data_IF_838226036633
#
_entry.id   IF_838226036633
#
_cell.length_a   1.000
_cell.length_b   1.000
_cell.length_c   1.000
_cell.angle_alpha   90.00
_cell.angle_beta   90.00
_cell.angle_gamma   90.00
#
_symmetry.space_group_name_H-M   'P 1'
#
loop_
_entity.id
_entity.type
_entity.pdbx_description
1 polymer ?
#
# COMPACT_ATOMS: atom_id res chain seq x y z
N UNK A 1 19.62 -23.47 2.61
CA UNK A 1 18.03 -24.07 2.80
C UNK A 1 17.04 -22.84 1.39
N UNK A 2 16.06 -23.92 0.49
CA UNK A 2 15.09 -23.29 0.39
C UNK A 2 14.20 -22.93 1.27
N UNK A 3 13.72 -21.73 0.97
CA UNK A 3 12.41 -21.39 2.02
C UNK A 3 11.50 -21.98 1.33
N UNK A 4 10.78 -23.08 2.43
CA UNK A 4 10.07 -24.43 1.64
C UNK A 4 8.66 -23.30 1.22
N UNK A 5 8.31 -23.51 0.17
CA UNK A 5 7.27 -22.97 -0.54
C UNK A 5 6.50 -22.83 0.52
N UNK A 6 5.96 -23.80 1.06
CA UNK A 6 4.94 -23.55 3.06
C UNK A 6 5.38 -22.36 3.50
N UNK A 7 6.47 -22.52 4.05
CA UNK A 7 6.75 -20.88 4.79
C UNK A 7 6.57 -19.31 4.26
N UNK A 8 6.71 -19.45 2.42
CA UNK A 8 6.79 -18.46 1.69
C UNK A 8 5.00 -17.83 1.81
N UNK A 9 4.23 -19.42 2.18
CA UNK A 9 2.75 -19.27 1.97
C UNK A 9 2.21 -18.69 2.91
N UNK A 10 2.48 -19.00 4.05
CA UNK A 10 2.52 -18.81 5.56
C UNK A 10 2.69 -17.35 5.82
N UNK A 11 3.55 -16.62 5.38
CA UNK A 11 4.43 -15.00 5.80
C UNK A 11 3.37 -14.51 5.07
N UNK A 12 2.68 -15.05 3.48
CA UNK A 12 1.31 -14.10 2.78
C UNK A 12 0.79 -14.27 3.45
N UNK A 13 0.37 -15.37 3.92
CA UNK A 13 -0.88 -15.48 5.27
C UNK A 13 -1.31 -14.60 6.54
N UNK A 14 -0.26 -14.27 7.05
CA UNK A 14 0.33 -13.88 8.10
C UNK A 14 0.45 -12.30 7.62
N UNK A 15 0.89 -11.76 6.26
CA UNK A 15 0.60 -10.43 6.64
C UNK A 15 -0.57 -9.60 6.09
N UNK A 16 -1.46 -11.11 4.77
CA UNK A 16 -3.07 -10.66 4.79
C UNK A 16 -3.50 -10.35 5.87
N UNK A 17 -3.52 -11.01 6.71
CA UNK A 17 -4.38 -11.26 8.32
C UNK A 17 -4.13 -9.45 8.96
N UNK A 18 -3.11 -9.70 8.93
CA UNK A 18 -2.44 -8.29 9.34
C UNK A 18 -3.37 -7.25 8.76
N UNK A 19 -2.68 -6.81 7.17
CA UNK A 19 -3.57 -6.17 6.74
C UNK A 19 -5.56 -5.93 7.13
N UNK A 20 -6.08 -7.06 7.20
CA UNK A 20 -7.52 -7.05 7.29
C UNK A 20 -7.99 -6.47 8.77
N UNK A 21 -6.83 -6.11 9.80
CA UNK A 21 -6.75 -5.52 10.52
C UNK A 21 -7.10 -4.12 10.48
N UNK A 22 -7.36 -3.36 9.21
CA UNK A 22 -7.47 -2.06 9.36
C UNK A 22 -8.46 -1.86 8.60
N UNK A 23 -9.54 -2.48 8.19
CA UNK A 23 -11.50 -2.90 8.16
C UNK A 23 -11.86 -3.00 9.30
N UNK A 24 -11.55 -3.99 10.49
CA UNK A 24 -11.89 -3.98 11.59
C UNK A 24 -11.77 -2.79 12.81
N UNK A 25 -10.50 -2.18 12.53
CA UNK A 25 -9.88 -1.21 13.24
C UNK A 25 -10.88 0.08 12.63
N UNK A 26 -11.16 0.45 11.47
CA UNK A 26 -12.17 1.26 10.99
C UNK A 26 -13.23 1.36 11.44
N UNK A 27 -14.02 0.11 11.72
CA UNK A 27 -15.24 0.00 12.18
C UNK A 27 -15.25 0.04 13.76
N UNK A 28 -14.49 0.45 14.39
CA UNK A 28 -14.38 0.50 15.83
C UNK A 28 -13.95 2.32 16.18
N UNK A 29 -13.59 2.67 15.43
CA UNK A 29 -13.47 4.39 15.69
C UNK A 29 -14.84 5.08 15.67
N UNK A 30 -14.64 5.67 16.85
CA UNK A 30 -16.02 6.61 17.04
C UNK A 30 -16.57 7.80 16.49
N UNK A 31 -15.52 8.56 17.19
CA UNK A 31 -15.23 9.89 16.33
C UNK A 31 -14.15 10.65 15.77
N UNK A 32 -12.98 9.71 14.99
CA UNK A 32 -12.15 10.25 14.36
C UNK A 32 -12.64 10.34 12.54
N UNK A 33 -12.63 11.57 12.32
CA UNK A 33 -13.19 11.84 10.69
C UNK A 33 -12.21 11.12 9.68
N UNK A 34 -12.62 11.16 8.40
CA UNK A 34 -12.21 10.17 7.56
C UNK A 34 -9.91 10.79 7.54
N UNK A 35 -10.33 12.41 7.32
CA UNK A 35 -9.35 12.79 7.34
C UNK A 35 -8.14 12.60 8.44
N UNK A 36 -8.83 12.63 9.71
CA UNK A 36 -8.15 12.40 10.99
C UNK A 36 -7.42 11.10 11.49
N UNK A 37 -8.49 10.05 10.76
CA UNK A 37 -7.67 8.56 10.52
C UNK A 37 -6.74 8.66 9.84
N UNK A 38 -6.91 9.12 8.47
CA UNK A 38 -5.67 9.12 7.67
C UNK A 38 -4.41 9.76 8.09
N UNK A 39 -4.42 10.91 8.57
CA UNK A 39 -3.60 11.32 9.41
C UNK A 39 -2.49 10.51 10.76
N UNK A 40 -3.06 10.52 12.05
CA UNK A 40 -3.12 9.55 12.62
C UNK A 40 -1.87 8.36 12.56
N UNK A 41 -2.66 7.25 11.42
CA UNK A 41 -2.11 6.35 11.16
C UNK A 41 -0.88 6.24 10.41
N UNK A 42 -0.89 7.39 9.21
CA UNK A 42 -0.05 7.61 8.62
C UNK A 42 1.55 8.65 9.38
N UNK A 43 1.06 9.36 10.19
CA UNK A 43 1.85 9.89 11.41
C UNK A 43 2.76 8.61 12.16
N UNK A 44 2.47 7.83 12.53
CA UNK A 44 2.45 6.61 13.18
C UNK A 44 3.28 5.57 12.42
N UNK A 45 2.69 5.51 11.17
CA UNK A 45 3.83 4.86 10.14
C UNK A 45 4.88 5.52 9.99
N UNK A 46 5.03 6.93 10.32
CA UNK A 46 6.79 7.92 9.72
C UNK A 46 7.38 7.51 11.13
N UNK A 47 6.26 7.70 12.41
CA UNK A 47 7.18 7.64 13.53
C UNK A 47 7.87 6.10 13.45
N UNK A 48 6.81 4.95 13.28
CA UNK A 48 7.98 3.58 13.51
C UNK A 48 8.50 3.23 12.14
N UNK A 49 8.82 4.00 10.91
CA UNK A 49 9.84 3.99 10.24
C UNK A 49 10.72 4.58 10.27
N UNK A 50 11.11 5.64 10.85
CA UNK A 50 11.62 6.32 11.51
C UNK A 50 13.07 5.55 12.63
N UNK A 51 12.11 4.57 13.68
CA UNK A 51 12.47 4.13 14.35
C UNK A 51 13.22 2.64 13.85
N UNK A 52 12.31 2.06 13.42
CA UNK A 52 12.62 0.66 12.63
C UNK A 52 13.92 1.11 11.12
N UNK A 53 13.54 1.70 10.44
CA UNK A 53 14.85 1.71 9.21
C UNK A 53 16.31 1.82 10.10
N UNK A 54 16.58 2.32 11.04
CA UNK A 54 17.78 2.69 11.55
C UNK A 54 18.38 1.40 11.83
N UNK A 55 17.33 0.93 13.07
CA UNK A 55 17.69 -0.27 13.81
C UNK A 55 18.15 -1.85 12.22
N UNK A 56 17.11 -1.61 11.34
CA UNK A 56 17.96 -2.77 10.67
C UNK A 56 18.22 -2.92 9.61
N UNK A 57 18.39 -1.43 9.05
CA UNK A 57 19.35 -1.32 8.36
C UNK A 57 20.79 -0.50 8.52
N UNK A 58 20.88 0.02 9.71
CA UNK A 58 21.54 0.77 10.23
C UNK A 58 21.34 2.04 10.16
N UNK A 59 22.14 2.69 11.05
CA UNK A 59 22.11 4.55 10.32
C UNK A 59 22.86 5.22 9.53
N UNK A 60 23.20 3.92 8.85
CA UNK A 60 23.84 4.24 7.26
C UNK A 60 22.21 4.27 6.19
N UNK A 61 21.16 4.35 6.25
CA UNK A 61 20.46 4.34 5.75
C UNK A 61 19.85 5.98 5.39
N UNK A 62 19.88 6.53 6.29
CA UNK A 62 19.83 8.18 5.81
C UNK A 62 20.67 8.64 4.83
N UNK A 63 22.43 8.31 5.11
CA UNK A 63 23.04 8.57 4.07
C UNK A 63 23.42 7.94 3.14
N UNK A 64 22.30 7.14 2.21
CA UNK A 64 22.26 5.66 1.52
C UNK A 64 20.68 6.64 0.47
N UNK A 65 20.18 7.75 1.41
CA UNK A 65 18.47 7.77 0.62
C UNK A 65 19.27 8.23 -0.91
N UNK A 66 18.16 7.50 -2.28
CA UNK A 66 18.18 7.92 -3.34
C UNK A 66 17.76 9.35 -3.51
N UNK A 67 17.86 10.28 -3.05
CA UNK A 67 17.01 11.64 -2.88
C UNK A 67 17.29 12.43 -4.59
N UNK A 68 18.23 11.71 -5.03
CA UNK A 68 18.85 12.23 -6.71
C UNK A 68 17.97 11.53 -7.19
N UNK A 69 17.08 10.37 -7.33
CA UNK A 69 16.42 9.60 -8.29
C UNK A 69 15.16 9.53 -8.14
N UNK A 70 14.49 9.88 -9.65
CA UNK A 70 13.09 10.48 -10.19
C UNK A 70 12.38 9.30 -9.33
N UNK A 71 12.85 8.23 -9.56
CA UNK A 71 12.23 6.89 -8.98
C UNK A 71 11.83 6.77 -7.58
N UNK A 72 12.57 7.39 -6.71
CA UNK A 72 12.07 7.71 -4.91
C UNK A 72 11.14 8.32 -4.80
N UNK A 73 11.35 9.57 -5.88
CA UNK A 73 9.92 10.82 -5.22
C UNK A 73 8.56 10.27 -6.49
N UNK A 74 8.51 9.79 -7.37
CA UNK A 74 7.62 8.93 -7.74
C UNK A 74 6.81 8.10 -7.00
N UNK A 75 7.75 6.62 -6.18
CA UNK A 75 7.08 6.01 -5.53
C UNK A 75 6.69 6.55 -4.59
N UNK A 76 7.40 7.70 -3.69
CA UNK A 76 6.81 8.73 -2.55
C UNK A 76 5.52 8.66 -2.59
N UNK A 77 5.14 9.34 -4.17
CA UNK A 77 3.98 9.82 -4.39
C UNK A 77 2.73 8.80 -4.43
N UNK A 78 3.69 8.11 -5.11
CA UNK A 78 2.33 6.93 -5.22
C UNK A 78 1.85 6.12 -4.02
N UNK A 79 2.94 6.18 -3.14
CA UNK A 79 2.65 5.40 -1.79
C UNK A 79 1.80 6.89 -0.69
N UNK A 80 2.22 7.83 -0.89
CA UNK A 80 1.12 9.01 -0.79
C UNK A 80 -0.61 8.87 -1.02
N UNK A 81 -0.84 8.76 -2.26
CA UNK A 81 -1.70 8.47 -2.78
C UNK A 81 -2.05 7.12 -2.50
N UNK A 82 -1.94 5.77 -1.81
CA UNK A 82 -2.37 4.72 -1.90
C UNK A 82 -2.53 4.83 0.06
N UNK A 83 -1.65 5.25 0.02
CA UNK A 83 -1.69 5.20 2.27
C UNK A 83 -3.49 6.91 1.97
N UNK A 84 -3.50 7.66 1.51
CA UNK A 84 -5.05 8.78 2.00
C UNK A 84 -5.75 7.89 1.59
N UNK A 85 -6.29 7.48 -0.01
CA UNK A 85 -7.01 7.16 -0.93
C UNK A 85 -7.84 5.74 0.28
N UNK A 86 -6.57 5.14 0.12
CA UNK A 86 -7.20 3.89 1.29
C UNK A 86 -7.74 3.55 1.93
N UNK A 87 -7.57 4.95 2.99
CA UNK A 87 -8.29 5.18 4.15
C UNK A 87 -9.64 5.81 3.89
N UNK A 88 -9.63 6.94 3.21
CA UNK A 88 -10.31 7.90 2.70
C UNK A 88 -11.85 6.77 2.38
N UNK A 89 -11.44 5.90 1.43
CA UNK A 89 -12.20 5.00 0.93
C UNK A 89 -13.44 4.04 2.01
N UNK A 90 -12.11 3.86 2.74
CA UNK A 90 -13.03 3.00 4.07
C UNK A 90 -13.84 3.46 4.81
N UNK A 91 -13.56 4.89 4.75
CA UNK A 91 -14.57 5.98 5.70
C UNK A 91 -16.02 6.25 5.23
N UNK A 92 -15.78 6.52 3.66
CA UNK A 92 -16.62 6.51 2.96
C UNK A 92 -17.56 4.97 2.03
N UNK A 93 -17.09 4.40 2.22
CA UNK A 93 -17.47 2.86 1.92
C UNK A 93 -17.31 1.54 2.28
N UNK A 94 -18.03 0.55 1.98
CA UNK A 94 -17.91 -0.14 2.66
C UNK A 94 -16.44 -1.25 2.53
N UNK A 95 -15.86 -1.96 3.45
CA UNK A 95 -14.51 -2.36 3.39
C UNK A 95 -15.03 -3.43 2.38
N UNK A 96 -15.43 -4.27 2.07
CA UNK A 96 -15.68 -5.05 1.35
C UNK A 96 -15.66 -4.65 -0.36
N UNK A 97 -15.89 -3.15 -0.67
CA UNK A 97 -16.07 -2.80 -1.93
C UNK A 97 -14.66 -2.07 -2.18
N UNK A 98 -14.23 -1.38 -1.48
CA UNK A 98 -12.57 -0.96 -1.18
C UNK A 98 -11.56 -2.19 -1.68
N UNK A 99 -11.76 -3.41 -0.90
CA UNK A 99 -10.99 -4.80 -1.12
C UNK A 99 -10.98 -4.96 -2.53
N UNK A 100 -12.28 -5.50 -3.03
CA UNK A 100 -13.00 -5.77 -4.62
C UNK A 100 -12.06 -4.65 -5.49
N UNK A 101 -12.39 -3.55 -5.24
CA UNK A 101 -11.62 -2.65 -6.04
C UNK A 101 -10.44 -2.30 -6.40
N UNK A 102 -9.49 -3.09 -4.79
CA UNK A 102 -7.98 -3.39 -4.92
C UNK A 102 -7.55 -4.52 -5.12
N UNK A 103 -8.24 -5.47 -5.52
CA UNK A 103 -8.13 -6.82 -6.35
C UNK A 103 -8.09 -6.62 -8.05
N UNK A 104 -8.69 -5.65 -8.18
CA UNK A 104 -8.11 -4.86 -9.75
C UNK A 104 -6.63 -4.66 -10.00
N UNK A 105 -5.78 -4.54 -8.87
CA UNK A 105 -4.23 -4.05 -8.85
C UNK A 105 -3.31 -4.56 -9.88
N UNK A 106 -3.20 -6.08 -9.70
CA UNK A 106 -2.71 -7.47 -11.02
C UNK A 106 -2.79 -6.92 -11.99
N UNK A 107 -3.96 -6.80 -12.41
CA UNK A 107 -4.59 -6.67 -13.95
C UNK A 107 -4.42 -5.23 -14.45
N UNK A 108 -4.74 -3.84 -13.97
CA UNK A 108 -3.96 -2.60 -13.67
C UNK A 108 -2.36 -3.31 -13.85
N UNK A 109 -1.67 -3.49 -13.33
CA UNK A 109 -0.15 -3.47 -12.91
C UNK A 109 0.57 -4.36 -14.42
N UNK A 110 -0.63 -5.66 -14.78
CA UNK A 110 -0.11 -6.08 -16.10
C UNK A 110 -0.59 -5.18 -17.34
N UNK A 111 -1.25 -4.72 -17.28
CA UNK A 111 -1.94 -3.82 -18.94
C UNK A 111 -0.74 -2.43 -18.31
N UNK A 112 -0.64 -1.49 -17.39
CA UNK A 112 0.41 -0.77 -17.29
C UNK A 112 2.08 -1.13 -17.34
N UNK A 113 2.36 -2.29 -17.40
CA UNK A 113 3.10 -3.06 -17.88
C UNK A 113 3.87 -3.32 -19.05
N UNK A 114 2.34 -3.65 -19.71
CA UNK A 114 2.17 -3.92 -21.20
C UNK A 114 2.76 -2.81 -22.00
N UNK A 115 2.05 -1.08 -21.64
CA UNK A 115 1.98 -0.20 -22.21
C UNK A 115 3.77 0.72 -21.92
N UNK A 116 4.44 0.41 -20.83
CA UNK A 116 5.51 0.88 -21.00
C UNK A 116 6.83 0.41 -21.01
N UNK A 117 6.82 -0.72 -20.47
CA UNK A 117 7.37 -1.70 -20.77
C UNK A 117 7.59 -2.87 -21.81
N UNK A 118 6.46 -2.70 -22.99
CA UNK A 118 6.83 -3.88 -24.00
C UNK A 118 6.06 -4.80 -23.60
N UNK A 119 6.25 -5.52 -22.72
CA UNK A 119 5.51 -6.81 -22.08
C UNK A 119 4.29 -7.10 -23.03
N UNK A 120 4.08 -8.29 -23.36
CA UNK A 120 3.02 -9.56 -24.51
C UNK A 120 2.50 -10.17 -23.17
N UNK A 121 1.16 -9.68 -22.83
CA UNK A 121 -0.07 -10.21 -22.36
C UNK A 121 -0.18 -11.83 -23.09
N UNK A 122 0.22 -12.59 -21.81
CA UNK A 122 -0.60 -13.84 -22.53
C UNK A 122 -2.79 -13.78 -22.91
N UNK A 123 -3.00 -14.46 -23.73
CA UNK A 123 -4.53 -14.38 -23.54
C UNK A 123 -5.32 -14.56 -22.66
N UNK A 124 -4.60 -15.71 -21.66
CA UNK A 124 -5.43 -15.71 -20.19
C UNK A 124 -5.65 -14.80 -19.57
N UNK A 125 -4.63 -13.61 -19.73
CA UNK A 125 -4.36 -12.47 -18.85
C UNK A 125 -5.86 -11.87 -19.42
N UNK A 126 -5.86 -11.37 -20.86
CA UNK A 126 -6.89 -10.52 -21.30
C UNK A 126 -8.05 -11.13 -20.71
N UNK A 127 -8.06 -12.70 -21.01
CA UNK A 127 -9.83 -13.10 -20.67
C UNK A 127 -10.03 -12.67 -18.60
N UNK A 128 -9.07 -12.86 -18.17
CA UNK A 128 -8.86 -12.24 -16.77
C UNK A 128 -9.31 -10.45 -16.28
N UNK A 129 -8.72 -9.90 -17.20
CA UNK A 129 -8.97 -8.62 -17.23
C UNK A 129 -10.34 -8.29 -17.56
N UNK A 130 -11.07 -8.68 -18.78
CA UNK A 130 -12.45 -8.54 -18.91
C UNK A 130 -13.56 -9.32 -17.94
N UNK A 131 -12.96 -10.69 -17.49
CA UNK A 131 -13.85 -11.05 -16.05
C UNK A 131 -14.16 -10.54 -15.41
N UNK A 132 -13.09 -10.09 -14.51
CA UNK A 132 -12.71 -8.79 -13.30
C UNK A 132 -13.88 -7.74 -13.58
N UNK A 133 -13.62 -6.65 -15.07
CA UNK A 133 -13.86 -5.63 -15.72
C UNK A 133 -15.84 -5.89 -15.39
N UNK A 134 -16.09 -6.92 -16.03
CA UNK A 134 -18.24 -7.52 -15.89
C UNK A 134 -17.93 -7.31 -14.43
N UNK A 135 -17.65 -8.45 -13.52
CA UNK A 135 -17.62 -8.37 -11.96
C UNK A 135 -17.41 -7.22 -11.19
N UNK A 136 -17.05 -6.26 -11.70
CA UNK A 136 -17.07 -4.72 -10.97
C UNK A 136 -17.77 -3.95 -11.34
N UNK A 137 -18.39 -3.87 -12.81
CA UNK A 137 -19.63 -3.22 -13.85
C UNK A 137 -20.86 -3.79 -12.48
N UNK A 138 -20.98 -5.15 -12.81
CA UNK A 138 -22.10 -5.69 -12.08
C UNK A 138 -22.08 -4.95 -10.67
N UNK A 139 -21.20 -5.18 -9.90
CA UNK A 139 -21.28 -5.33 -8.25
C UNK A 139 -21.29 -2.97 -8.13
N UNK A 140 -21.14 -2.51 -9.09
CA UNK A 140 -21.38 -1.10 -9.12
C UNK A 140 -22.44 -0.88 -9.80
N UNK A 141 -23.04 -1.49 -10.60
CA UNK A 141 -24.75 -1.42 -11.30
C UNK A 141 -25.28 -1.76 -10.24
N UNK A 142 -25.40 -2.88 -9.24
CA UNK A 142 -26.12 -2.67 -8.92
C UNK A 142 -26.49 -2.05 -7.27
N UNK A 143 -25.40 -0.96 -7.28
CA UNK A 143 -25.26 -0.54 -6.16
C UNK A 143 -25.62 0.93 -6.22
N UNK A 144 -25.26 1.54 -7.48
CA UNK A 144 -25.80 2.24 -8.25
C UNK A 144 -27.09 3.01 -8.46
N UNK A 145 -28.29 2.03 -8.10
CA UNK A 145 -29.62 1.96 -7.74
C UNK A 145 -30.10 2.39 -6.23
N UNK A 146 -28.73 2.65 -5.14
CA UNK A 146 -29.53 2.68 -3.94
C UNK A 146 -29.34 4.00 -3.60
N UNK A 147 -28.83 5.03 -4.83
CA UNK A 147 -28.49 6.59 -4.49
C UNK A 147 -27.69 7.14 -3.83
N UNK A 148 -26.83 6.42 -3.04
CA UNK A 148 -26.00 6.60 -2.07
C UNK A 148 -24.86 7.74 -2.69
N UNK A 149 -24.56 8.92 -2.68
CA UNK A 149 -23.22 9.93 -3.36
C UNK A 149 -21.73 9.20 -2.84
N UNK A 150 -22.08 9.03 -1.46
CA UNK A 150 -21.28 8.86 -0.89
C UNK A 150 -20.17 7.57 -1.15
N UNK A 151 -21.24 6.50 -1.50
CA UNK A 151 -20.92 5.29 -2.36
C UNK A 151 -19.94 5.47 -3.82
N UNK A 152 -20.72 6.04 -4.26
CA UNK A 152 -19.78 6.57 -5.58
C UNK A 152 -18.05 7.26 -5.29
N UNK A 153 -18.45 8.55 -4.53
CA UNK A 153 -17.38 8.88 -4.02
C UNK A 153 -16.03 8.25 -3.83
N UNK A 154 -16.47 7.37 -2.80
CA UNK A 154 -15.92 6.54 -2.24
C UNK A 154 -15.28 5.25 -3.05
N UNK A 155 -16.21 4.77 -3.88
CA UNK A 155 -15.89 4.02 -5.03
C UNK A 155 -14.59 4.41 -5.88
N UNK A 156 -15.04 5.66 -6.09
CA UNK A 156 -13.76 6.43 -7.39
C UNK A 156 -12.29 6.32 -6.36
N UNK A 157 -12.45 7.08 -4.96
CA UNK A 157 -11.32 7.18 -4.62
C UNK A 157 -10.65 5.91 -4.06
N UNK A 158 -11.21 4.72 -3.55
CA UNK A 158 -10.70 3.54 -4.09
C UNK A 158 -10.21 2.80 -5.20
N UNK A 159 -10.33 3.51 -6.59
CA UNK A 159 -9.94 3.14 -7.61
C UNK A 159 -8.63 3.24 -7.47
N UNK A 160 -8.01 5.04 -6.91
CA UNK A 160 -6.91 5.65 -7.38
C UNK A 160 -6.02 4.61 -6.15
N UNK A 161 -6.37 3.57 -5.54
CA UNK A 161 -5.07 2.63 -4.58
C UNK A 161 -5.10 1.72 -5.49
N UNK A 162 -5.44 0.66 -6.62
CA UNK A 162 -4.59 -0.20 -7.52
C UNK A 162 -4.56 0.72 -8.78
N UNK A 163 -4.82 2.28 -8.94
CA UNK A 163 -4.09 2.25 -10.13
C UNK A 163 -3.10 3.14 -9.70
N UNK A 164 -2.61 3.72 -8.51
CA UNK A 164 -1.00 4.17 -7.53
C UNK A 164 -0.66 3.06 -8.02
N UNK A 165 -0.78 2.04 -7.03
CA UNK A 165 0.02 0.45 -6.49
C UNK A 165 0.61 -0.21 -8.41
N UNK A 166 -0.32 -0.15 -9.39
CA UNK A 166 0.08 -0.51 -10.77
C UNK A 166 1.02 0.39 -11.32
N UNK A 167 1.21 1.41 -10.88
CA UNK A 167 2.02 2.54 -11.17
C UNK A 167 3.60 1.92 -10.33
N UNK A 168 3.36 2.10 -9.32
CA UNK A 168 4.46 1.87 -8.29
C UNK A 168 5.03 0.75 -8.58
N UNK A 169 4.59 -0.22 -8.71
CA UNK A 169 5.08 -1.67 -9.10
C UNK A 169 6.29 -1.90 -10.83
N UNK A 170 5.05 -1.26 -11.44
CA UNK A 170 5.65 -0.42 -12.85
C UNK A 170 7.18 0.12 -12.57
N UNK A 171 6.98 1.32 -11.58
CA UNK A 171 8.25 1.73 -11.52
C UNK A 171 9.71 0.97 -10.85
N UNK A 172 8.86 0.08 -9.95
CA UNK A 172 10.04 -0.78 -9.76
C UNK A 172 10.85 -1.47 -10.23
N UNK A 173 10.04 -2.53 -11.51
CA UNK A 173 10.19 -3.13 -12.14
C UNK A 173 11.20 -2.63 -13.42
N UNK A 174 10.25 -0.77 -13.79
CA UNK A 174 11.56 -0.56 -14.53
C UNK A 174 12.90 -0.05 -13.77
N UNK A 175 13.13 0.32 -13.11
CA UNK A 175 14.12 0.71 -12.27
C UNK A 175 15.34 -0.43 -12.18
N UNK A 176 14.48 -1.48 -11.72
CA UNK A 176 15.25 -2.84 -11.85
C UNK A 176 16.20 -2.89 -13.24
N UNK A 177 14.96 -3.04 -14.48
CA UNK A 177 15.54 -3.60 -15.68
C UNK A 177 16.32 -2.59 -16.57
N UNK A 178 16.85 -1.30 -15.35
CA UNK A 178 17.76 -0.65 -16.21
C UNK A 178 19.20 -0.58 -14.97
N UNK A 179 18.89 -1.32 -14.25
CA UNK A 179 20.17 -2.05 -13.34
C UNK A 179 20.48 -0.85 -12.42
N UNK A 180 19.39 -0.36 -11.63
CA UNK A 180 19.44 0.93 -10.72
C UNK A 180 18.80 -0.28 -9.69
N UNK A 181 20.01 -0.77 -8.75
CA UNK A 181 19.02 -1.34 -8.00
C UNK A 181 18.84 -0.87 -6.92
N UNK A 182 17.93 -0.23 -6.99
CA UNK A 182 17.60 1.26 -6.00
C UNK A 182 17.06 0.72 -4.82
N UNK A 183 17.16 1.16 -4.02
CA UNK A 183 16.56 0.69 -2.45
C UNK A 183 15.38 1.50 -2.49
N UNK A 184 13.81 1.39 -2.95
CA UNK A 184 12.80 1.95 -2.46
C UNK A 184 12.13 1.80 -1.29
N UNK A 185 12.67 1.31 -0.45
CA UNK A 185 11.69 1.10 0.56
C UNK A 185 11.70 2.20 1.66
N UNK A 186 13.00 3.28 1.47
CA UNK A 186 12.78 4.24 2.00
C UNK A 186 12.00 5.25 1.55
N UNK A 187 10.78 5.13 -0.04
CA UNK A 187 9.93 5.90 -0.49
C UNK A 187 8.72 5.93 0.54
N UNK A 188 8.60 4.85 1.15
CA UNK A 188 7.21 4.53 1.98
C UNK A 188 7.03 5.53 2.64
N UNK A 189 8.63 5.56 3.89
CA UNK A 189 8.66 6.58 4.72
C UNK A 189 7.95 7.76 4.04
N UNK A 190 8.44 8.38 2.68
CA UNK A 190 8.58 9.65 2.06
C UNK A 190 6.83 9.48 1.52
N UNK A 191 6.50 8.65 1.26
CA UNK A 191 4.96 8.76 0.96
C UNK A 191 3.77 8.79 2.70
N UNK A 192 4.35 8.06 3.65
CA UNK A 192 3.51 8.41 4.86
C UNK A 192 4.01 9.63 5.46
N UNK A 193 5.02 10.47 5.04
CA UNK A 193 5.37 11.48 5.16
C UNK A 193 4.46 12.63 4.74
N UNK A 194 4.38 12.49 3.77
CA UNK A 194 3.68 13.16 2.66
C UNK A 194 2.13 13.06 2.68
N UNK A 195 1.25 11.83 2.84
CA UNK A 195 0.12 11.60 3.43
C UNK A 195 -0.27 12.38 4.44
N UNK A 196 0.52 12.16 5.96
CA UNK A 196 0.43 13.15 6.76
C UNK A 196 0.37 14.40 6.77
N UNK A 197 1.70 14.74 6.03
CA UNK A 197 1.41 16.45 5.66
C UNK A 197 -0.02 17.36 5.34
N UNK A 198 -0.27 16.44 3.91
CA UNK A 198 -1.46 16.65 2.78
C UNK A 198 -3.02 16.84 3.66
N UNK A 199 -2.75 15.70 5.07
CA UNK A 199 -3.91 15.54 5.67
C UNK A 199 -3.85 15.98 6.77
N UNK A 200 -3.47 17.12 7.56
CA UNK A 200 -2.59 17.49 8.75
C UNK A 200 -3.80 18.78 8.58
N UNK A 201 -3.82 19.60 7.48
CA UNK A 201 -4.90 21.01 7.86
C UNK A 201 -6.19 20.33 7.32
N UNK A 202 -6.83 19.13 6.53
CA UNK A 202 -7.90 18.65 6.54
C UNK A 202 -8.10 18.02 8.19
N UNK A 203 -7.42 17.40 8.79
CA UNK A 203 -7.64 17.36 9.93
C UNK A 203 -8.04 17.81 11.13
N UNK A 204 -7.73 19.39 11.07
CA UNK A 204 -8.30 20.30 11.68
C UNK A 204 -9.82 20.56 11.50
N UNK A 205 -10.46 20.85 13.02
CA UNK A 205 -9.75 20.33 14.40
C UNK A 205 -9.64 19.06 14.79
N UNK A 206 -8.46 18.59 15.52
CA UNK A 206 -9.16 17.03 15.79
C UNK A 206 -10.33 16.57 16.85
N UNK A 207 -11.01 15.57 16.89
CA UNK A 207 -12.13 14.95 17.18
C UNK A 207 -11.77 13.61 17.63
N UNK A 208 -10.79 13.07 17.56
CA UNK A 208 -10.37 11.62 17.70
C UNK A 208 -10.45 11.87 19.15
N UNK A 209 -10.82 10.33 19.43
CA UNK A 209 -10.19 10.37 20.96
C UNK A 209 -9.05 9.75 21.47
N UNK A 210 -8.62 9.56 22.62
CA UNK A 210 -7.55 9.08 23.25
C UNK A 210 -7.79 7.08 22.47
N UNK A 211 -8.69 6.65 23.07
CA UNK A 211 -8.75 5.56 22.23
C UNK A 211 -8.57 5.20 20.67
N UNK A 212 -9.53 6.34 19.70
CA UNK A 212 -9.14 5.96 18.38
C UNK A 212 -7.79 6.29 18.47
N UNK A 213 -7.14 7.50 18.86
CA UNK A 213 -5.77 7.76 18.64
C UNK A 213 -4.61 5.98 18.84
N UNK A 214 -4.97 5.48 20.01
CA UNK A 214 -4.20 4.40 20.11
C UNK A 214 -4.68 3.34 19.50
N UNK A 215 -6.05 3.12 18.72
CA UNK A 215 -5.80 1.40 17.50
C UNK A 215 -5.43 2.63 16.38
N UNK A 216 -5.38 3.52 16.13
CA UNK A 216 -4.49 3.77 14.84
C UNK A 216 -3.25 3.87 15.10
N UNK A 217 -2.39 3.88 16.35
CA UNK A 217 -1.37 3.31 16.42
C UNK A 217 -0.78 2.08 16.54
N UNK A 218 -1.46 1.20 16.88
CA UNK A 218 -1.28 0.10 16.55
C UNK A 218 -1.63 -0.09 15.29
N UNK A 219 -2.63 0.25 14.24
CA UNK A 219 -2.64 0.11 12.89
C UNK A 219 -1.23 0.64 12.00
N UNK A 220 -0.82 1.66 12.41
CA UNK A 220 0.32 2.38 11.60
C UNK A 220 1.90 1.30 12.42
N UNK A 221 1.56 0.70 13.42
CA UNK A 221 2.52 -0.28 13.87
C UNK A 221 2.32 -1.69 13.26
N UNK A 222 1.34 -2.41 12.98
CA UNK A 222 1.51 -3.49 12.13
C UNK A 222 1.43 -3.29 10.57
N UNK A 223 1.22 -2.75 9.91
CA UNK A 223 2.24 -2.18 8.71
C UNK A 223 3.61 -2.41 8.57
N UNK A 224 4.39 -2.25 9.28
CA UNK A 224 5.79 -2.47 9.28
C UNK A 224 5.90 -4.21 9.50
N UNK A 225 4.88 -4.79 10.12
CA UNK A 225 5.26 -6.30 10.52
C UNK A 225 5.21 -6.69 9.13
N UNK A 226 4.69 -6.08 7.64
CA UNK A 226 4.74 -6.74 6.85
C UNK A 226 6.13 -5.93 6.15
N UNK A 227 6.40 -5.48 6.17
CA UNK A 227 7.92 -4.64 6.00
C UNK A 227 9.23 -5.66 6.53
N UNK A 228 8.76 -6.11 7.80
CA UNK A 228 9.76 -7.02 8.60
C UNK A 228 9.82 -8.46 7.45
N UNK A 229 9.14 -8.93 7.81
CA UNK A 229 8.36 -10.22 6.51
C UNK A 229 9.50 -10.17 5.17
N UNK A 230 9.06 -9.01 4.81
CA UNK A 230 9.72 -8.64 2.88
C UNK A 230 11.22 -8.87 3.11
N UNK A 231 12.10 -7.90 4.56
CA UNK A 231 13.43 -7.46 4.81
C UNK A 231 13.83 -9.01 5.50
N UNK A 232 13.37 -9.63 5.77
CA UNK A 232 14.03 -11.40 6.42
C UNK A 232 14.13 -11.80 5.05
N UNK A 233 13.24 -11.86 4.59
CA UNK A 233 13.61 -12.99 2.85
C UNK A 233 14.75 -12.09 2.54
N UNK A 234 15.02 -11.12 2.33
CA UNK A 234 15.91 -10.39 1.84
C UNK A 234 17.41 -11.16 2.61
N UNK A 235 17.36 -10.56 3.80
CA UNK A 235 19.00 -10.36 4.63
C UNK A 235 18.84 -12.57 4.19
N UNK A 236 17.76 -13.41 4.50
CA UNK A 236 18.62 -14.68 4.27
C UNK A 236 18.57 -15.21 2.55
N UNK A 237 18.22 -14.43 1.71
CA UNK A 237 18.72 -14.26 0.39
C UNK A 237 20.28 -13.91 0.56
N UNK A 238 20.70 -13.11 0.48
CA UNK A 238 21.88 -12.27 0.54
C UNK A 238 22.92 -13.42 1.63
N UNK A 239 22.76 -13.91 2.60
CA UNK A 239 23.33 -14.77 3.47
C UNK A 239 23.92 -16.01 2.53
N UNK A 240 22.66 -16.64 1.81
CA UNK A 240 23.16 -17.45 0.68
C UNK A 240 24.16 -17.34 0.18
N UNK A 241 24.07 -16.36 -0.74
CA UNK A 241 24.93 -15.63 -1.59
C UNK A 241 26.40 -15.61 -0.97
N UNK A 242 26.37 -15.39 -0.25
CA UNK A 242 28.01 -14.85 0.58
C UNK A 242 28.32 -16.52 1.20
N UNK A 243 27.47 -17.67 1.12
CA UNK A 243 27.74 -18.67 1.48
C UNK A 243 27.96 -20.21 0.43
N UNK A 244 28.16 -19.68 -0.66
CA UNK A 244 28.33 -20.24 -2.09
C UNK A 244 29.75 -19.75 -2.84
N UNK A 245 30.64 -18.72 -1.93
CA UNK A 245 31.53 -18.31 -2.12
C UNK A 245 32.81 -18.91 -1.37
#
# INVERSE_FOLDING_TARGET
MRLTHGLAVWTMVGVTALWSMAGVVTRHLEQARSFEVTFWRSFFTVVSLLVILPLWQGRSVWTRLPLRSRYFWFSGLCWSVMFTAFMVALTLTAVANVLITMAVGPLLTALITRVFLGHRLPARTWLAIVLAGIGIGWMYGSQLSLGDPNFLIGSMVALCVPIAGSVQWTLVQKSQSEGQNLDLVPSVLLGALLSSLLTLPLSMPFQASVHDVGLLGVLGLFQLATWLSIELKKLKRKQRQCAII
#
